data_IF_566973054321
#
_entry.id   IF_566973054321
#
_cell.length_a   1.000
_cell.length_b   1.000
_cell.length_c   1.000
_cell.angle_alpha   90.00
_cell.angle_beta   90.00
_cell.angle_gamma   90.00
#
_symmetry.space_group_name_H-M   'P 1'
#
loop_
_entity.id
_entity.type
_entity.pdbx_description
1 polymer ?
#
# COMPACT_ATOMS: atom_id res chain seq x y z
N UNK A 1 18.75 15.33 8.21
CA UNK A 1 19.61 14.32 8.78
C UNK A 1 20.90 15.26 9.40
N UNK A 2 21.39 16.48 8.61
CA UNK A 2 22.38 17.17 9.13
C UNK A 2 21.81 18.11 10.30
N UNK A 3 21.20 18.78 10.92
CA UNK A 3 20.02 19.14 12.52
C UNK A 3 20.43 18.17 13.21
N UNK A 4 20.21 16.49 12.96
CA UNK A 4 20.17 15.71 13.55
C UNK A 4 21.63 15.67 14.12
N UNK A 5 22.29 15.16 13.31
CA UNK A 5 23.85 14.84 13.44
C UNK A 5 24.61 16.11 14.08
N UNK A 6 23.64 17.44 14.07
CA UNK A 6 24.48 18.51 15.48
C UNK A 6 23.90 18.33 16.68
N UNK A 7 23.11 18.54 16.43
CA UNK A 7 21.96 18.13 17.93
C UNK A 7 22.78 17.19 18.50
N UNK A 8 23.01 15.89 18.28
CA UNK A 8 23.74 14.65 18.62
C UNK A 8 24.72 14.97 18.74
N UNK A 9 26.02 15.66 18.04
CA UNK A 9 27.17 15.89 18.36
C UNK A 9 27.40 17.03 19.31
N UNK A 10 26.64 17.88 19.74
CA UNK A 10 26.50 18.86 20.92
C UNK A 10 25.91 18.56 22.21
N UNK A 11 24.98 17.76 22.29
CA UNK A 11 24.43 17.25 23.06
C UNK A 11 25.02 16.20 24.31
N UNK A 12 25.60 14.78 23.06
CA UNK A 12 26.84 14.28 23.40
C UNK A 12 27.91 14.13 23.69
N UNK A 13 28.17 14.90 22.89
CA UNK A 13 30.21 14.58 22.67
C UNK A 13 30.31 15.82 23.20
N UNK A 14 29.92 17.52 22.89
CA UNK A 14 30.25 18.76 23.59
C UNK A 14 29.23 18.41 25.19
N UNK A 15 28.44 18.18 25.19
CA UNK A 15 27.31 18.46 26.78
C UNK A 15 27.14 20.06 27.05
N UNK A 16 26.88 20.47 25.61
CA UNK A 16 26.85 21.80 25.69
C UNK A 16 24.69 21.70 25.09
N UNK A 17 24.47 21.74 25.98
CA UNK A 17 22.70 21.18 25.16
C UNK A 17 21.97 22.79 25.44
N UNK A 18 22.69 24.15 25.94
CA UNK A 18 22.11 24.98 25.79
C UNK A 18 22.27 26.11 24.84
N UNK A 19 23.12 25.30 23.62
CA UNK A 19 23.38 25.79 22.09
C UNK A 19 22.60 25.13 21.04
N UNK A 20 22.35 24.35 21.59
CA UNK A 20 21.17 23.43 20.41
C UNK A 20 19.94 23.81 20.59
N UNK A 21 19.39 24.38 21.70
CA UNK A 21 17.88 24.57 21.77
C UNK A 21 16.93 24.90 20.85
N UNK A 22 17.32 25.85 20.38
CA UNK A 22 16.70 26.77 19.59
C UNK A 22 17.06 26.53 17.56
N UNK A 23 18.03 25.54 17.11
CA UNK A 23 17.73 24.58 15.99
C UNK A 23 16.03 23.92 15.56
N UNK A 24 15.48 25.14 14.46
CA UNK A 24 13.85 24.29 14.83
C UNK A 24 14.51 23.77 13.35
N UNK A 25 13.54 22.63 13.03
CA UNK A 25 14.00 22.26 11.69
C UNK A 25 12.62 23.11 10.79
N UNK A 26 13.02 23.49 9.64
CA UNK A 26 12.08 23.41 8.82
C UNK A 26 10.85 22.93 8.80
N UNK A 27 9.86 23.77 8.88
CA UNK A 27 8.22 23.12 8.64
C UNK A 27 8.70 22.71 7.33
N UNK A 28 8.85 21.00 6.76
CA UNK A 28 8.38 20.63 5.41
C UNK A 28 6.91 21.20 5.47
N UNK A 29 6.57 21.37 3.79
CA UNK A 29 5.24 21.62 3.99
C UNK A 29 4.66 20.48 3.02
N UNK A 30 3.74 19.32 3.92
CA UNK A 30 3.42 18.02 3.34
C UNK A 30 2.45 18.44 2.04
N UNK A 31 3.05 18.20 1.34
CA UNK A 31 2.34 18.11 -0.24
C UNK A 31 1.14 16.69 -0.08
N UNK A 32 0.42 16.67 0.10
CA UNK A 32 -0.81 15.56 -0.11
C UNK A 32 -0.16 14.21 -0.87
N UNK A 33 0.19 12.88 -0.46
CA UNK A 33 0.32 11.97 -1.39
C UNK A 33 -0.24 12.05 -2.90
N UNK A 34 0.42 12.02 -4.08
CA UNK A 34 -0.15 11.59 -5.23
C UNK A 34 -0.48 10.29 -5.52
N UNK A 35 -1.77 9.83 -6.08
CA UNK A 35 -2.11 8.85 -6.08
C UNK A 35 -2.26 7.98 -7.95
N UNK A 36 -2.16 7.15 -7.51
CA UNK A 36 -2.27 6.86 -9.08
C UNK A 36 -3.70 6.30 -9.63
N UNK A 37 -4.45 6.53 -10.40
CA UNK A 37 -5.84 5.53 -10.84
C UNK A 37 -5.90 4.33 -11.69
N UNK A 38 -6.57 3.61 -11.19
CA UNK A 38 -6.82 2.18 -11.81
C UNK A 38 -6.19 2.34 -13.30
N UNK A 39 -6.42 3.16 -14.05
CA UNK A 39 -6.22 2.52 -15.24
C UNK A 39 -4.93 3.34 -15.39
N UNK A 40 -4.07 4.44 -14.90
CA UNK A 40 -2.85 4.53 -14.63
C UNK A 40 -2.05 3.48 -13.84
N UNK A 41 -2.49 2.64 -13.11
CA UNK A 41 -1.81 0.97 -12.59
C UNK A 41 -1.69 0.37 -13.70
N UNK A 42 -2.60 -0.20 -14.69
CA UNK A 42 -3.01 -0.93 -15.38
C UNK A 42 -1.33 -0.50 -16.86
N UNK A 43 -1.48 0.84 -16.67
CA UNK A 43 -1.06 1.24 -18.05
C UNK A 43 0.41 0.96 -17.76
N UNK A 44 0.95 1.32 -16.19
CA UNK A 44 2.43 0.98 -15.76
C UNK A 44 2.28 -0.91 -16.02
N UNK A 45 1.65 -1.54 -14.92
CA UNK A 45 1.79 -2.81 -15.48
C UNK A 45 2.22 -3.34 -16.61
N UNK A 46 0.90 -3.17 -17.51
CA UNK A 46 1.09 -3.04 -19.11
C UNK A 46 2.44 -2.82 -19.87
N UNK A 47 3.07 -1.86 -19.01
CA UNK A 47 4.40 -1.59 -19.84
C UNK A 47 5.37 -2.18 -19.56
N UNK A 48 5.27 -3.20 -18.77
CA UNK A 48 6.32 -4.07 -17.58
C UNK A 48 6.80 -5.73 -18.57
N UNK A 49 7.37 -6.06 -19.73
CA UNK A 49 7.34 -7.03 -20.63
C UNK A 49 8.12 -8.24 -19.55
N UNK A 50 9.12 -7.81 -18.87
CA UNK A 50 9.62 -9.26 -18.18
C UNK A 50 8.16 -9.67 -16.75
N UNK A 51 7.93 -10.99 -16.80
CA UNK A 51 7.17 -11.69 -15.81
C UNK A 51 7.51 -11.31 -14.72
N UNK A 52 9.00 -11.94 -13.84
CA UNK A 52 9.47 -11.65 -12.56
C UNK A 52 8.96 -9.79 -12.27
N UNK A 53 9.28 -8.82 -13.10
CA UNK A 53 9.43 -7.50 -12.75
C UNK A 53 7.46 -7.05 -12.59
N UNK A 54 7.15 -7.86 -13.08
CA UNK A 54 5.66 -7.60 -13.17
C UNK A 54 5.22 -8.58 -11.94
N UNK A 55 5.38 -9.40 -12.25
CA UNK A 55 4.50 -10.04 -10.43
C UNK A 55 5.25 -9.38 -9.49
N UNK A 56 6.84 -8.96 -9.19
CA UNK A 56 6.98 -8.00 -8.47
C UNK A 56 6.00 -6.85 -8.27
N UNK A 57 5.17 -5.87 -8.94
CA UNK A 57 4.95 -4.68 -9.28
C UNK A 57 3.38 -5.31 -8.70
N UNK A 58 2.85 -6.70 -9.49
CA UNK A 58 1.81 -6.98 -8.61
C UNK A 58 1.23 -7.35 -7.56
N UNK A 59 2.77 -7.93 -6.61
CA UNK A 59 2.49 -8.08 -5.45
C UNK A 59 2.46 -6.72 -4.66
N UNK A 60 3.12 -5.67 -4.58
CA UNK A 60 3.72 -4.87 -4.43
C UNK A 60 2.08 -4.05 -4.11
N UNK A 61 0.90 -3.77 -5.21
CA UNK A 61 -0.07 -2.81 -5.63
C UNK A 61 -1.11 -3.73 -4.82
N UNK A 62 -1.17 -5.13 -5.21
CA UNK A 62 -2.13 -6.16 -4.56
C UNK A 62 -2.13 -6.23 -3.32
N UNK A 63 -0.84 -6.19 -2.58
CA UNK A 63 -0.66 -6.73 -1.00
C UNK A 63 -0.37 -5.55 -0.25
N UNK A 64 0.19 -3.96 -0.75
CA UNK A 64 0.58 -3.38 -0.25
C UNK A 64 2.00 -2.90 0.56
N UNK A 65 2.77 -4.18 -0.20
CA UNK A 65 3.94 -4.50 0.68
C UNK A 65 5.28 -2.90 0.27
N UNK A 66 6.33 -3.08 1.11
CA UNK A 66 7.37 -2.31 0.92
C UNK A 66 8.30 -2.80 -0.13
N UNK A 67 8.81 -2.30 -1.16
CA UNK A 67 10.06 -2.99 -1.58
C UNK A 67 11.43 -3.29 -0.88
N UNK A 68 11.32 -3.17 -0.07
CA UNK A 68 12.14 -4.07 0.84
C UNK A 68 11.71 -5.04 1.96
N UNK A 69 10.35 -5.56 1.27
CA UNK A 69 9.36 -6.22 2.04
C UNK A 69 9.55 -7.70 0.91
N UNK A 70 8.93 -7.15 -0.64
CA UNK A 70 8.62 -8.08 -1.46
C UNK A 70 10.55 -8.40 -1.82
N UNK A 71 11.63 -7.91 -2.09
CA UNK A 71 12.81 -8.50 -2.06
C UNK A 71 13.11 -9.73 -0.94
N UNK A 72 12.82 -9.84 -0.30
CA UNK A 72 12.82 -10.28 1.12
C UNK A 72 11.74 -11.48 1.00
N UNK A 73 10.96 -11.84 0.28
CA UNK A 73 9.93 -13.43 0.12
C UNK A 73 10.70 -14.47 0.10
N UNK A 74 9.78 -15.31 0.98
CA UNK A 74 10.02 -16.88 0.59
C UNK A 74 8.95 -17.16 0.22
N UNK A 75 9.14 -18.32 -0.69
CA UNK A 75 7.59 -19.16 -0.88
C UNK A 75 6.98 -19.38 0.55
N UNK A 76 7.75 -19.64 1.68
CA UNK A 76 7.23 -20.49 2.65
C UNK A 76 6.34 -19.31 3.55
N UNK A 77 6.42 -18.21 2.86
CA UNK A 77 6.01 -16.88 3.40
C UNK A 77 4.48 -16.92 2.79
N UNK A 78 3.69 -17.26 1.99
CA UNK A 78 2.65 -17.56 1.54
C UNK A 78 1.61 -18.40 1.99
N UNK A 79 0.49 -18.46 2.87
CA UNK A 79 -0.86 -19.08 3.18
C UNK A 79 -1.64 -19.10 1.49
N UNK A 80 -1.46 -19.97 0.87
CA UNK A 80 -2.79 -19.93 0.03
C UNK A 80 -3.78 -20.34 -0.44
N UNK A 81 -4.13 -21.16 0.88
CA UNK A 81 -5.34 -21.56 1.35
C UNK A 81 -6.11 -20.25 1.84
N UNK A 82 -5.18 -19.46 3.07
CA UNK A 82 -6.02 -18.25 3.46
C UNK A 82 -5.82 -17.05 2.44
N UNK A 83 -5.05 -17.42 1.21
CA UNK A 83 -4.67 -15.99 0.69
C UNK A 83 -4.29 -14.63 1.56
N UNK A 84 -3.02 -15.27 2.14
CA UNK A 84 -2.48 -14.25 3.29
C UNK A 84 -0.69 -14.57 2.57
N UNK A 85 -0.83 -13.83 3.12
CA UNK A 85 0.95 -13.02 3.16
C UNK A 85 1.61 -13.02 4.38
N UNK A 86 2.53 -13.76 4.52
CA UNK A 86 3.13 -13.24 6.21
C UNK A 86 4.33 -12.52 5.82
N UNK A 87 4.97 -11.21 6.29
CA UNK A 87 5.42 -10.71 5.99
C UNK A 87 6.48 -10.19 8.02
N UNK A 88 7.17 -11.53 7.46
CA UNK A 88 8.32 -11.31 8.43
C UNK A 88 9.18 -9.99 9.14
N UNK A 89 9.43 -9.87 10.21
CA UNK A 89 10.19 -8.65 10.51
C UNK A 89 9.88 -7.49 9.62
N UNK A 90 8.72 -6.94 9.55
CA UNK A 90 8.46 -5.53 9.07
C UNK A 90 9.23 -4.31 9.83
N UNK A 91 9.16 -3.14 9.47
CA UNK A 91 9.44 -2.02 9.85
C UNK A 91 9.30 -2.17 11.58
N UNK A 92 10.12 -2.07 12.36
CA UNK A 92 10.21 -2.15 14.14
C UNK A 92 10.07 -3.87 14.59
N UNK A 93 10.15 -4.54 13.37
CA UNK A 93 10.48 -6.13 14.05
C UNK A 93 9.35 -6.68 14.25
N UNK A 94 8.04 -5.99 13.82
CA UNK A 94 6.49 -6.46 13.80
C UNK A 94 6.45 -7.45 12.86
N UNK A 95 5.90 -8.77 12.61
CA UNK A 95 5.14 -9.91 12.16
C UNK A 95 3.66 -9.00 11.73
N UNK A 96 3.45 -9.02 10.66
CA UNK A 96 2.14 -8.85 9.86
C UNK A 96 1.77 -9.82 8.88
N UNK A 97 0.74 -9.59 8.72
CA UNK A 97 0.11 -10.57 7.61
C UNK A 97 -1.02 -9.33 6.31
N UNK A 98 -0.87 -9.70 5.34
CA UNK A 98 -1.44 -9.26 4.35
C UNK A 98 -2.45 -9.66 3.22
N UNK A 99 -2.90 -9.37 2.53
CA UNK A 99 -3.59 -9.85 0.93
C UNK A 99 -2.85 -10.53 0.28
N UNK A 100 -3.40 -12.02 -0.34
CA UNK A 100 -2.91 -12.54 -1.38
C UNK A 100 -3.77 -12.14 -2.19
N UNK A 101 -4.09 -11.78 -3.22
CA UNK A 101 -4.77 -11.32 -3.91
C UNK A 101 -5.06 -12.99 -5.34
N UNK A 102 -6.37 -13.18 -5.98
CA UNK A 102 -6.39 -14.57 -6.95
C UNK A 102 -5.60 -14.13 -8.13
N UNK A 103 -5.28 -12.83 -8.66
CA UNK A 103 -4.99 -12.91 -9.99
C UNK A 103 -3.21 -12.83 -9.35
N UNK A 104 -2.38 -12.83 -8.02
CA UNK A 104 -1.11 -12.85 -8.01
C UNK A 104 -1.00 -14.58 -7.64
N UNK A 105 -1.60 -15.05 -7.02
CA UNK A 105 -1.99 -16.63 -6.88
C UNK A 105 -1.18 -16.84 -7.94
N UNK A 106 -2.29 -16.76 -9.00
CA UNK A 106 -2.21 -17.29 -10.78
C UNK A 106 -0.93 -16.86 -11.34
N UNK A 107 -0.22 -15.54 -11.06
CA UNK A 107 0.86 -15.73 -11.79
C UNK A 107 1.98 -16.38 -10.93
N UNK A 108 1.60 -16.43 -9.63
CA UNK A 108 2.58 -16.53 -8.57
C UNK A 108 3.03 -18.39 -9.10
N UNK A 109 2.03 -19.12 -8.85
CA UNK A 109 2.08 -20.83 -9.72
C UNK A 109 2.85 -20.97 -11.04
N UNK A 110 2.39 -19.99 -12.12
CA UNK A 110 3.25 -20.28 -12.91
C UNK A 110 5.02 -19.50 -13.17
N UNK A 111 4.65 -18.51 -11.94
CA UNK A 111 6.48 -18.25 -11.95
C UNK A 111 7.44 -19.27 -10.94
N UNK A 112 6.70 -19.95 -10.11
CA UNK A 112 7.59 -21.21 -9.24
C UNK A 112 7.36 -22.20 -10.28
N UNK A 113 6.62 -22.65 -11.05
CA UNK A 113 6.57 -23.27 -12.05
C UNK A 113 8.20 -23.62 -12.90
N UNK A 114 7.82 -22.46 -13.70
CA UNK A 114 9.11 -22.04 -14.36
C UNK A 114 10.57 -21.74 -13.98
N UNK A 115 10.68 -21.00 -12.77
CA UNK A 115 11.56 -20.09 -12.43
C UNK A 115 12.27 -21.29 -10.91
N UNK A 116 11.79 -22.11 -10.29
CA UNK A 116 11.83 -22.83 -9.26
C UNK A 116 12.58 -22.26 -8.23
N UNK A 117 12.40 -21.15 -7.48
CA UNK A 117 13.01 -20.45 -6.70
C UNK A 117 12.99 -21.37 -5.16
N UNK A 118 14.73 -21.35 -4.84
CA UNK A 118 15.21 -22.37 -3.58
C UNK A 118 14.68 -20.96 -2.66
N UNK A 119 16.13 -20.55 -2.21
CA UNK A 119 15.28 -19.50 -0.94
C UNK A 119 15.26 -18.41 -0.91
N UNK A 120 15.02 -18.05 -1.70
CA UNK A 120 14.07 -16.82 -1.80
C UNK A 120 13.42 -16.48 -3.44
N UNK A 121 12.23 -15.48 -3.15
CA UNK A 121 11.00 -15.71 -3.67
C UNK A 121 11.79 -15.24 -5.43
N UNK A 122 12.55 -13.90 -5.00
CA UNK A 122 12.82 -13.27 -5.91
C UNK A 122 14.46 -13.46 -6.06
N UNK A 123 15.30 -14.11 -6.67
CA UNK A 123 16.85 -14.33 -6.50
C UNK A 123 17.90 -13.31 -7.43
N UNK A 124 18.90 -13.07 -6.68
CA UNK A 124 19.72 -12.07 -6.90
C UNK A 124 20.48 -12.38 -8.03
N UNK A 125 21.73 -11.69 -8.52
CA UNK A 125 22.54 -11.93 -9.73
C UNK A 125 23.59 -12.83 -9.06
N UNK A 126 23.48 -12.36 -7.01
CA UNK A 126 24.45 -13.09 -6.50
C UNK A 126 23.95 -14.90 -5.56
N UNK A 127 24.72 -15.72 -6.21
CA UNK A 127 23.95 -17.25 -5.24
C UNK A 127 23.69 -16.39 -3.47
N UNK A 128 22.70 -17.04 -3.45
CA UNK A 128 22.25 -17.05 -2.07
C UNK A 128 21.49 -15.75 -2.01
N UNK A 129 21.84 -14.63 -2.54
CA UNK A 129 21.18 -13.02 -2.21
C UNK A 129 20.05 -12.96 -3.18
N UNK A 130 19.26 -12.28 -2.47
CA UNK A 130 18.02 -11.88 -3.20
C UNK A 130 17.90 -10.75 -4.04
N UNK A 131 17.26 -10.65 -5.05
CA UNK A 131 16.80 -9.31 -5.79
C UNK A 131 16.98 -7.22 -4.72
N UNK A 132 17.87 -6.51 -5.73
CA UNK A 132 17.98 -5.59 -4.88
C UNK A 132 16.49 -4.77 -4.35
N UNK A 133 16.41 -4.36 -3.77
CA UNK A 133 15.66 -2.85 -3.95
C UNK A 133 15.82 -1.59 -4.51
N UNK A 134 17.16 -1.35 -4.77
CA UNK A 134 17.56 -0.51 -6.25
C UNK A 134 17.02 -1.42 -8.07
N UNK A 135 17.30 -2.71 -7.91
CA UNK A 135 16.67 -3.32 -9.41
C UNK A 135 15.11 -2.93 -9.17
N UNK A 136 14.39 -3.35 -8.02
CA UNK A 136 13.00 -3.18 -8.26
C UNK A 136 12.72 -1.69 -8.63
N UNK A 137 13.36 -0.73 -7.77
CA UNK A 137 13.17 0.61 -7.78
C UNK A 137 13.46 1.25 -9.16
N UNK A 138 14.18 0.77 -10.04
CA UNK A 138 14.22 0.89 -11.47
C UNK A 138 13.74 0.46 -12.35
N UNK A 139 12.74 -0.93 -11.90
CA UNK A 139 12.05 -1.27 -13.08
C UNK A 139 10.88 -0.38 -12.53
N UNK A 140 10.51 -0.04 -11.85
CA UNK A 140 8.59 0.79 -11.13
C UNK A 140 9.43 2.64 -12.02
N UNK A 141 10.42 2.96 -11.96
CA UNK A 141 11.38 3.97 -12.51
C UNK A 141 10.87 3.87 -14.19
N UNK A 142 11.34 3.24 -14.72
CA UNK A 142 10.96 2.72 -16.19
C UNK A 142 9.94 2.62 -16.54
N UNK A 143 8.95 2.17 -16.03
CA UNK A 143 7.75 1.59 -16.24
C UNK A 143 7.02 2.66 -16.20
N UNK A 144 7.19 3.53 -15.03
CA UNK A 144 6.21 4.49 -14.90
C UNK A 144 6.42 5.51 -16.20
N UNK A 145 7.43 6.02 -16.90
CA UNK A 145 8.39 7.20 -17.59
C UNK A 145 7.46 6.33 -19.15
N UNK A 146 7.92 4.96 -19.07
CA UNK A 146 7.31 4.11 -20.14
C UNK A 146 5.93 4.64 -20.54
N UNK A 147 5.22 4.52 -19.47
CA UNK A 147 3.56 4.58 -19.33
C UNK A 147 2.88 6.36 -18.87
N UNK A 148 4.23 7.12 -19.34
CA UNK A 148 3.83 8.25 -19.61
C UNK A 148 3.42 9.20 -17.90
N UNK A 149 3.83 8.47 -17.02
CA UNK A 149 2.73 9.83 -15.87
C UNK A 149 4.05 10.31 -15.30
N UNK A 150 3.72 11.26 -14.84
CA UNK A 150 4.24 12.71 -14.17
C UNK A 150 4.25 12.53 -13.20
N UNK A 151 3.72 11.39 -11.39
CA UNK A 151 3.24 11.74 -10.70
C UNK A 151 5.37 11.21 -9.53
N UNK A 152 5.25 11.62 -8.79
CA UNK A 152 5.64 11.09 -8.25
C UNK A 152 5.19 10.11 -6.80
N UNK A 153 4.86 8.82 -7.70
CA UNK A 153 3.75 7.78 -6.69
C UNK A 153 4.78 6.44 -6.41
N UNK A 154 3.76 6.15 -5.18
CA UNK A 154 4.26 4.75 -4.85
C UNK A 154 3.08 3.68 -5.30
N UNK A 155 3.35 2.37 -5.72
CA UNK A 155 2.08 1.53 -6.12
C UNK A 155 1.37 1.16 -3.92
N UNK A 156 2.17 1.42 -3.25
CA UNK A 156 1.63 1.37 -1.75
C UNK A 156 0.57 1.91 -1.49
N UNK A 157 1.05 3.35 -1.29
CA UNK A 157 -0.37 4.46 -1.76
C UNK A 157 -1.69 4.23 -2.19
N UNK A 158 -1.47 4.31 -3.49
CA UNK A 158 -2.13 3.47 -4.43
C UNK A 158 -3.50 2.83 -3.79
N UNK A 159 -2.55 1.61 -3.28
CA UNK A 159 -3.46 0.31 -2.78
C UNK A 159 -4.14 1.23 -1.40
N UNK A 160 -3.51 1.61 -0.57
CA UNK A 160 -3.99 1.99 0.51
C UNK A 160 -5.53 2.86 0.10
N UNK A 161 -5.29 3.77 -0.85
CA UNK A 161 -6.18 4.34 -1.17
C UNK A 161 -7.31 3.90 -1.98
N UNK A 162 -6.91 3.22 -2.81
CA UNK A 162 -8.02 2.54 -3.58
C UNK A 162 -8.89 1.58 -2.43
N UNK A 163 -7.86 0.61 -1.52
CA UNK A 163 -8.82 0.19 -0.44
C UNK A 163 -9.77 0.98 0.47
N UNK A 164 -9.31 2.55 0.54
CA UNK A 164 -10.40 2.81 2.08
C UNK A 164 -11.39 3.82 0.95
N UNK A 165 -11.23 3.85 -0.44
CA UNK A 165 -12.37 4.35 -1.68
C UNK A 165 -12.78 3.26 -1.37
N UNK A 166 -12.95 2.02 -1.96
CA UNK A 166 -13.55 0.77 -1.57
C UNK A 166 -14.24 0.74 -0.44
N UNK A 167 -13.95 1.23 0.54
CA UNK A 167 -14.97 1.70 2.11
C UNK A 167 -14.10 0.36 3.22
N UNK A 168 -12.84 -0.45 2.77
CA UNK A 168 -12.51 -0.57 3.45
C UNK A 168 -12.18 0.18 4.75
N UNK A 169 -12.36 0.00 6.37
CA UNK A 169 -12.04 0.36 7.46
C UNK A 169 -10.22 0.70 6.95
N UNK A 170 -10.35 1.85 8.16
CA UNK A 170 -8.42 2.49 8.35
C UNK A 170 -8.05 1.60 9.20
N UNK A 171 -8.50 1.24 10.18
CA UNK A 171 -7.93 0.19 11.14
C UNK A 171 -7.45 -1.16 10.26
N UNK A 172 -8.36 -1.79 9.17
CA UNK A 172 -7.94 -2.91 8.67
C UNK A 172 -6.40 -2.19 7.66
N UNK A 173 -6.69 -1.10 6.58
CA UNK A 173 -5.49 -0.45 6.23
C UNK A 173 -4.36 -0.47 6.91
N UNK A 174 -4.58 -0.06 8.19
CA UNK A 174 -3.05 0.31 8.88
C UNK A 174 -2.70 -0.94 9.59
N UNK A 175 -3.24 -1.95 9.61
CA UNK A 175 -3.04 -3.27 9.84
C UNK A 175 -2.28 -4.72 9.03
N UNK A 176 -2.92 -4.04 7.88
CA UNK A 176 -1.62 -5.17 6.75
C UNK A 176 -0.78 -3.94 6.31
N UNK A 177 -0.92 -2.84 6.05
CA UNK A 177 0.22 -1.72 5.91
C UNK A 177 1.44 -2.22 6.76
N UNK A 178 0.98 -2.43 8.29
CA UNK A 178 1.79 -2.53 9.41
C UNK A 178 2.72 -1.31 10.17
N UNK A 179 1.26 -0.08 10.25
CA UNK A 179 1.78 0.98 10.32
C UNK A 179 1.62 1.39 12.32
N UNK A 180 2.91 1.29 12.49
CA UNK A 180 3.07 2.07 13.76
C UNK A 180 1.88 2.67 14.53
N UNK A 181 1.57 3.63 14.47
CA UNK A 181 0.39 4.91 14.53
C UNK A 181 -0.62 5.43 13.21
N UNK A 182 -1.57 5.27 13.66
CA UNK A 182 -2.78 5.62 12.72
C UNK A 182 -2.54 6.70 11.90
N UNK A 183 -1.87 7.91 12.64
CA UNK A 183 -1.39 9.00 12.30
C UNK A 183 -0.68 8.88 10.75
N UNK A 184 0.17 7.77 10.44
CA UNK A 184 0.69 7.40 9.44
C UNK A 184 -0.30 6.57 8.18
N UNK A 185 -1.25 6.68 8.29
CA UNK A 185 -2.47 5.86 8.07
C UNK A 185 -3.28 6.55 7.48
N UNK A 186 -4.07 7.90 8.40
CA UNK A 186 -4.95 9.26 8.15
C UNK A 186 -4.39 9.71 7.14
N UNK A 187 -3.35 10.13 6.83
CA UNK A 187 -3.00 10.79 5.31
C UNK A 187 -3.92 10.02 4.37
N UNK A 188 -4.45 9.11 4.13
CA UNK A 188 -4.96 8.46 2.99
C UNK A 188 -6.53 9.06 3.13
N UNK A 189 -6.89 9.15 3.88
CA UNK A 189 -8.26 9.79 4.63
C UNK A 189 -8.22 10.99 4.00
N UNK A 190 -7.37 12.48 3.54
CA UNK A 190 -7.17 13.20 3.16
C UNK A 190 -7.08 13.18 1.51
N UNK A 191 -6.86 12.31 0.95
CA UNK A 191 -6.58 11.79 -0.66
C UNK A 191 -7.69 11.42 -1.30
N UNK A 192 -8.43 10.45 0.02
CA UNK A 192 -9.65 9.83 -0.63
C UNK A 192 -10.78 10.96 -0.84
N UNK A 193 -11.23 11.35 -2.15
CA UNK A 193 -12.70 12.38 -2.16
C UNK A 193 -13.71 11.37 -2.50
N UNK A 194 -13.91 10.53 -3.28
CA UNK A 194 -14.80 9.34 -3.42
C UNK A 194 -15.71 9.47 -2.33
N UNK A 195 -14.71 9.33 -0.60
CA UNK A 195 -16.26 9.06 0.58
C UNK A 195 -17.40 9.85 0.66
N UNK A 196 -16.52 11.53 -0.02
CA UNK A 196 -17.71 12.45 0.85
C UNK A 196 -18.98 12.53 -0.03
N UNK A 197 -18.80 12.37 -1.62
CA UNK A 197 -19.89 12.40 -2.26
C UNK A 197 -21.13 10.88 -2.11
N UNK A 198 -20.01 10.13 -1.35
CA UNK A 198 -21.40 8.93 -1.37
C UNK A 198 -21.84 8.55 0.12
N UNK A 199 -21.51 9.55 0.88
CA UNK A 199 -22.16 9.73 2.27
C UNK A 199 -23.81 10.02 2.10
N UNK A 200 -24.96 9.28 2.18
CA UNK A 200 -25.98 9.47 2.11
C UNK A 200 -26.34 10.36 3.41
N UNK A 201 -27.29 11.46 3.28
CA UNK A 201 -27.58 11.76 4.57
C UNK A 201 -28.93 10.89 5.44
N UNK A 202 -28.02 10.86 7.04
CA UNK A 202 -29.31 10.19 7.63
C UNK A 202 -30.88 10.86 7.36
N UNK A 203 -30.92 11.98 6.96
CA UNK A 203 -32.20 12.57 6.18
C UNK A 203 -33.09 11.60 5.56
N UNK A 204 -31.97 11.83 3.77
CA UNK A 204 -32.55 11.03 3.31
C UNK A 204 -32.75 9.18 3.36
N UNK A 205 -31.76 8.97 4.08
CA UNK A 205 -32.13 7.36 4.38
C UNK A 205 -33.25 7.17 5.39
N UNK A 206 -33.70 8.02 6.38
CA UNK A 206 -34.92 7.64 6.39
C UNK A 206 -36.06 7.70 5.28
N UNK A 207 -36.32 9.17 4.97
CA UNK A 207 -36.99 9.62 3.73
C UNK A 207 -37.16 8.39 2.66
N UNK A 208 -36.25 7.48 2.42
CA UNK A 208 -36.22 6.36 1.50
C UNK A 208 -37.09 5.16 2.40
N UNK A 209 -36.17 4.77 3.53
CA UNK A 209 -36.90 3.92 4.58
C UNK A 209 -39.26 4.21 4.73
N UNK A 210 -38.95 5.49 4.57
CA UNK A 210 -40.84 5.94 4.56
C UNK A 210 -41.26 5.52 3.28
N UNK A 211 -40.23 5.94 2.31
CA UNK A 211 -41.65 5.66 0.94
C UNK A 211 -41.57 3.92 0.44
N UNK A 212 -40.33 3.26 1.08
CA UNK A 212 -40.49 1.75 0.94
C UNK A 212 -41.48 0.91 1.47
N UNK A 213 -41.45 1.28 3.04
CA UNK A 213 -42.91 1.21 3.72
C UNK A 213 -44.34 1.61 2.91
N UNK A 214 -44.28 2.39 2.87
CA UNK A 214 -45.44 2.95 2.29
C UNK A 214 -45.73 1.87 1.03
N UNK A 215 -44.99 1.87 0.00
CA UNK A 215 -45.34 0.76 -1.13
C UNK A 215 -45.46 -0.48 -1.02
N UNK A 216 -45.31 -1.01 0.54
CA UNK A 216 -45.47 -2.17 1.06
C UNK A 216 -46.82 -2.12 1.37
N UNK A 217 -47.43 -0.99 2.71
CA UNK A 217 -48.94 -0.83 2.80
C UNK A 217 -50.14 -0.79 1.65
N UNK A 218 -49.72 0.29 0.36
CA UNK A 218 -50.26 -0.03 -0.73
C UNK A 218 -50.18 -0.96 -1.44
N UNK A 219 -49.34 -2.34 -1.88
CA UNK A 219 -49.41 -3.42 -2.22
C UNK A 219 -50.26 -4.56 -1.64
N UNK A 220 -50.22 -4.46 0.00
CA UNK A 220 -50.80 -5.32 0.85
C UNK A 220 -52.83 -5.16 0.22
N UNK A 221 -53.11 -3.88 0.13
CA UNK A 221 -54.39 -3.49 0.08
C UNK A 221 -54.88 -3.70 -1.31
N UNK A 222 -53.79 -4.22 -2.38
CA UNK A 222 -54.28 -4.00 -3.30
C UNK A 222 -54.37 -5.64 -3.78
N UNK A 223 -54.34 -6.70 -3.15
CA UNK A 223 -54.11 -7.93 -2.41
C UNK A 223 -55.61 -8.83 -2.26
N UNK A 224 -56.25 -8.03 -1.77
CA UNK A 224 -57.35 -8.66 -1.11
C UNK A 224 -59.01 -8.10 -2.21
#
# INVERSE_FOLDING_TARGET
QVISAIKFLYNYVFKKKDLVVDINRPKKNKKLPEVLSEEEINRILNSINNETHRLIMLIIYSSGLRISEVVRLKLEDFDFDRKLIHIKRGKGKKDRYTILSQVVMDHLKKYIHSMEPDEWLFPGAKSGAHLTERSVQKVMDKAVAKAKIRKNVTLRHSFATHLLENGTDLRYIQELLGHASSKTTEIYTHVSRRKLGNIQSPLDRMMLDSSDKRNEFVNNYNST
#
